data_IF_601921058618
#
_entry.id   IF_601921058618
#
_cell.length_a   1.000
_cell.length_b   1.000
_cell.length_c   1.000
_cell.angle_alpha   90.00
_cell.angle_beta   90.00
_cell.angle_gamma   90.00
#
_symmetry.space_group_name_H-M   'P 1'
#
loop_
_entity.id
_entity.type
_entity.pdbx_description
1 polymer ?
#
# COMPACT_ATOMS: atom_id res chain seq x y z
N UNK A 1 -14.27 16.16 14.17
CA UNK A 1 -14.77 15.47 12.46
C UNK A 1 -14.99 13.88 12.76
N UNK A 2 -16.14 13.38 12.47
CA UNK A 2 -16.37 11.99 12.46
C UNK A 2 -15.61 11.10 11.63
N UNK A 3 -14.85 9.78 12.22
CA UNK A 3 -13.84 9.22 11.50
C UNK A 3 -15.04 8.66 10.06
N UNK A 4 -13.96 8.85 8.70
CA UNK A 4 -14.91 7.93 8.09
C UNK A 4 -14.57 6.62 7.91
N UNK A 5 -15.32 6.04 8.06
CA UNK A 5 -15.75 4.50 7.79
C UNK A 5 -15.90 3.64 6.87
N UNK A 6 -15.33 2.99 6.15
CA UNK A 6 -15.53 2.22 4.64
C UNK A 6 -15.38 1.20 5.05
N UNK A 7 -16.46 0.60 3.66
CA UNK A 7 -16.45 -0.70 3.25
C UNK A 7 -15.55 -1.66 2.76
N UNK A 8 -16.01 -2.79 2.51
CA UNK A 8 -14.51 -3.60 1.88
C UNK A 8 -15.36 -4.42 0.25
N UNK A 9 -14.75 -4.55 -0.32
CA UNK A 9 -14.98 -5.43 -1.10
C UNK A 9 -14.14 -6.23 -2.02
N UNK A 10 -14.13 -7.61 -1.60
CA UNK A 10 -12.85 -8.92 -2.31
C UNK A 10 -13.45 -9.15 -3.84
N UNK A 11 -12.87 -8.65 -4.38
CA UNK A 11 -13.60 -8.65 -6.10
C UNK A 11 -12.42 -9.51 -7.22
N UNK A 12 -12.61 -10.96 -8.05
CA UNK A 12 -11.52 -10.95 -8.32
C UNK A 12 -11.39 -9.69 -9.81
N UNK A 13 -12.09 -8.90 -10.38
CA UNK A 13 -11.44 -7.62 -11.14
C UNK A 13 -12.14 -6.63 -10.43
N UNK A 14 -11.11 -5.36 -10.53
CA UNK A 14 -11.92 -4.00 -10.05
C UNK A 14 -12.88 -3.46 -11.23
N UNK A 15 -13.85 -2.99 -10.33
CA UNK A 15 -14.86 -2.66 -11.29
C UNK A 15 -14.39 -1.03 -12.24
N UNK A 16 -15.23 -0.66 -13.28
CA UNK A 16 -14.79 -0.15 -14.04
C UNK A 16 -15.21 1.39 -13.45
N UNK A 17 -16.49 1.43 -12.49
CA UNK A 17 -16.58 3.03 -11.53
C UNK A 17 -16.36 2.48 -10.16
N UNK A 18 -16.00 3.44 -9.62
CA UNK A 18 -15.44 2.65 -8.46
C UNK A 18 -16.89 3.96 -7.36
N UNK A 19 -17.13 3.03 -6.06
CA UNK A 19 -17.93 4.06 -5.22
C UNK A 19 -17.01 4.74 -4.19
N UNK A 20 -17.84 5.82 -3.86
CA UNK A 20 -16.97 6.58 -2.28
C UNK A 20 -17.01 6.18 -1.34
N UNK A 21 -15.93 5.45 -0.45
CA UNK A 21 -15.84 5.47 0.62
C UNK A 21 -15.93 3.45 0.61
N UNK A 22 -15.49 2.95 -0.30
CA UNK A 22 -15.07 1.36 -0.44
C UNK A 22 -13.78 1.18 -0.72
N UNK A 23 -12.93 0.00 -0.59
CA UNK A 23 -12.03 -0.18 -0.48
C UNK A 23 -12.57 -1.66 -1.47
N UNK A 24 -12.10 -1.37 -2.65
CA UNK A 24 -11.88 -3.07 -3.76
C UNK A 24 -10.77 -3.75 -3.53
N UNK A 25 -10.49 -4.61 -3.24
CA UNK A 25 -9.79 -5.70 -2.99
C UNK A 25 -9.13 -6.95 -4.12
N UNK A 26 -8.84 -6.72 -5.13
CA UNK A 26 -8.43 -7.89 -5.34
C UNK A 26 -6.87 -8.83 -5.31
N UNK A 27 -7.43 -9.80 -4.92
CA UNK A 27 -6.24 -11.27 -4.67
C UNK A 27 -5.50 -11.57 -5.79
N UNK A 28 -5.83 -11.22 -7.03
CA UNK A 28 -5.82 -11.93 -8.60
C UNK A 28 -5.22 -11.21 -8.66
N UNK A 29 -4.41 -9.85 -8.46
CA UNK A 29 -3.76 -9.08 -8.88
C UNK A 29 -3.07 -8.34 -8.21
N UNK A 30 -3.37 -8.78 -6.83
CA UNK A 30 -2.24 -8.05 -5.40
C UNK A 30 -2.50 -7.11 -5.65
N UNK A 31 -3.97 -6.37 -4.77
CA UNK A 31 -3.62 -4.59 -5.31
C UNK A 31 -5.15 -4.46 -4.47
N UNK A 32 -4.88 -3.47 -3.63
CA UNK A 32 -6.35 -2.57 -3.16
C UNK A 32 -6.72 -0.87 -4.06
N UNK A 33 -7.86 -0.97 -4.31
CA UNK A 33 -7.98 0.38 -5.45
C UNK A 33 -9.64 0.78 -4.10
N UNK A 34 -8.92 2.54 -4.53
CA UNK A 34 -10.07 3.28 -3.75
C UNK A 34 -10.11 4.61 -4.25
N UNK A 35 -11.56 5.51 -4.31
CA UNK A 35 -11.65 6.66 -4.36
C UNK A 35 -10.99 7.33 -2.71
N UNK A 36 -9.99 8.61 -3.47
CA UNK A 36 -9.12 9.05 -2.33
C UNK A 36 -10.02 9.96 -0.89
N UNK A 37 -9.80 9.43 0.16
CA UNK A 37 -10.42 9.79 0.97
C UNK A 37 -11.26 11.49 1.90
N UNK A 38 -10.19 11.41 0.99
CA UNK A 38 -10.43 13.18 1.20
C UNK A 38 -11.58 13.91 0.07
N UNK A 39 -12.11 13.03 -0.87
CA UNK A 39 -12.78 13.53 -1.83
C UNK A 39 -12.63 13.72 -2.98
N UNK A 40 -11.75 13.71 -3.47
CA UNK A 40 -11.33 14.82 -4.94
C UNK A 40 -11.40 13.70 -5.84
N UNK A 41 -11.63 12.54 -5.71
CA UNK A 41 -12.21 11.65 -6.65
C UNK A 41 -11.06 10.85 -7.59
N UNK A 42 -9.90 11.17 -6.81
CA UNK A 42 -8.63 10.68 -7.01
C UNK A 42 -8.69 8.80 -7.07
N UNK A 43 -8.42 8.27 -7.88
CA UNK A 43 -8.00 6.74 -8.00
C UNK A 43 -6.88 6.19 -6.94
N UNK A 44 -6.62 5.68 -6.31
CA UNK A 44 -5.80 5.35 -5.32
C UNK A 44 -5.23 4.05 -5.29
N UNK A 45 -4.26 3.85 -5.95
CA UNK A 45 -4.02 2.59 -6.18
C UNK A 45 -2.67 1.90 -5.09
N UNK A 46 -2.72 0.64 -4.57
CA UNK A 46 -2.01 -0.05 -2.77
C UNK A 46 -1.40 -1.29 -3.85
N UNK A 47 -0.31 -1.66 -4.37
CA UNK A 47 -0.06 -3.12 -5.20
C UNK A 47 0.36 -3.40 -3.59
N UNK A 48 -0.43 -4.53 -3.45
CA UNK A 48 0.16 -5.62 -2.08
C UNK A 48 1.59 -6.55 -2.70
N UNK A 49 2.70 -5.84 -1.63
CA UNK A 49 3.49 -7.02 -1.70
C UNK A 49 4.57 -7.13 -0.56
N UNK A 50 5.33 -8.18 0.35
CA UNK A 50 6.11 -7.69 1.15
C UNK A 50 7.03 -6.32 1.16
N UNK A 51 7.53 -5.69 0.53
CA UNK A 51 8.57 -4.63 0.53
C UNK A 51 7.08 -3.30 0.02
N UNK A 52 6.06 -3.19 -0.14
CA UNK A 52 5.59 -1.97 -0.22
C UNK A 52 4.04 -1.83 0.41
N UNK A 53 3.12 -1.95 0.03
CA UNK A 53 2.03 -2.18 0.92
C UNK A 53 1.53 -4.16 1.60
N UNK A 54 1.07 -3.91 2.96
CA UNK A 54 0.64 -4.83 3.25
C UNK A 54 -1.68 -4.85 4.06
N UNK A 55 -2.40 -5.67 3.22
CA UNK A 55 -3.57 -5.72 3.89
C UNK A 55 -3.36 -6.82 4.65
N UNK A 56 -3.96 -6.19 6.23
CA UNK A 56 -5.09 -7.69 7.03
C UNK A 56 -5.77 -7.76 6.78
N UNK A 57 -6.83 -8.57 7.08
CA UNK A 57 -7.96 -8.93 7.42
C UNK A 57 -8.46 -9.70 8.25
N UNK A 58 -9.19 -9.64 9.50
CA UNK A 58 -9.70 -10.02 9.91
C UNK A 58 -10.53 -11.28 10.32
N UNK A 59 -11.90 -10.64 9.36
CA UNK A 59 -12.85 -11.60 8.41
C UNK A 59 -14.05 -10.75 8.87
N UNK A 60 -13.67 -9.38 9.28
CA UNK A 60 -14.79 -8.32 9.61
C UNK A 60 -14.11 -6.83 9.01
N UNK A 61 -12.67 -6.44 9.33
CA UNK A 61 -12.37 -5.19 8.79
C UNK A 61 -10.71 -5.34 8.42
N UNK A 62 -10.57 -4.21 7.55
CA UNK A 62 -9.30 -4.17 6.75
C UNK A 62 -8.45 -3.17 7.09
N UNK A 63 -7.10 -3.30 7.32
CA UNK A 63 -6.09 -2.11 7.64
C UNK A 63 -4.91 -2.25 6.39
N UNK A 64 -4.67 -1.12 6.14
CA UNK A 64 -3.32 -0.99 4.81
C UNK A 64 -2.32 -0.53 5.79
N UNK A 65 -0.82 -1.03 5.98
CA UNK A 65 0.29 -0.45 6.28
C UNK A 65 1.11 -0.62 4.51
N UNK A 66 1.87 0.49 4.65
CA UNK A 66 2.21 2.17 5.59
C UNK A 66 1.02 2.80 5.38
N UNK A 67 1.05 4.08 5.52
CA UNK A 67 0.13 5.54 5.34
C UNK A 67 0.20 5.41 4.07
N UNK A 68 -1.13 5.81 4.03
CA UNK A 68 -1.16 6.41 2.10
C UNK A 68 -0.97 8.42 2.31
N UNK A 69 -0.10 8.32 1.41
CA UNK A 69 0.38 9.75 1.31
C UNK A 69 0.22 9.98 -0.02
N UNK A 70 -0.89 10.75 -0.31
CA UNK A 70 -0.75 10.93 -2.22
C UNK A 70 -0.43 12.46 -2.58
N UNK A 71 0.77 12.77 -2.09
CA UNK A 71 1.82 13.86 -2.42
C UNK A 71 1.58 14.54 -4.10
N UNK A 72 1.48 13.67 -4.81
CA UNK A 72 0.84 13.57 -5.99
C UNK A 72 -0.06 14.05 -6.86
N UNK A 73 -0.93 13.82 -5.64
CA UNK A 73 -2.62 14.62 -5.92
C UNK A 73 -2.23 16.12 -5.72
N UNK A 74 -3.60 17.10 -6.38
CA UNK A 74 -3.47 18.20 -5.83
C UNK A 74 -4.17 18.06 -4.16
N UNK A 75 -4.79 17.30 -3.52
CA UNK A 75 -5.18 17.04 -2.10
C UNK A 75 -3.97 17.42 -1.25
N UNK A 76 -2.87 16.52 -1.62
CA UNK A 76 -2.13 16.05 -0.82
C UNK A 76 -2.03 15.27 0.68
N UNK A 77 -3.50 14.37 0.30
CA UNK A 77 -3.71 13.83 1.87
C UNK A 77 -3.15 12.90 1.99
N UNK A 78 -2.97 12.72 3.30
CA UNK A 78 -2.17 11.72 4.15
C UNK A 78 -2.82 10.94 5.19
N UNK A 79 -3.46 10.03 5.23
CA UNK A 79 -3.37 9.20 6.05
C UNK A 79 -3.28 7.77 6.28
N UNK A 80 -3.91 6.88 7.24
CA UNK A 80 -4.22 5.71 7.22
C UNK A 80 -5.42 4.93 7.79
N UNK A 81 -5.65 4.17 6.90
CA UNK A 81 -6.96 2.87 7.04
C UNK A 81 -6.42 1.55 8.05
N UNK A 82 -7.62 1.63 9.27
CA UNK A 82 -6.84 1.27 10.28
C UNK A 82 -8.42 0.70 10.74
N UNK A 83 -8.83 -0.92 10.38
CA UNK A 83 -10.09 -1.37 11.24
C UNK A 83 -11.01 -0.60 9.96
N UNK A 84 -11.39 -0.66 9.25
CA UNK A 84 -11.87 -0.12 8.04
C UNK A 84 -12.23 1.60 8.28
N UNK A 85 -11.28 2.16 9.08
CA UNK A 85 -11.49 3.70 9.35
C UNK A 85 -10.57 4.52 8.80
N UNK A 86 -10.73 5.84 8.13
CA UNK A 86 -9.68 6.35 8.15
C UNK A 86 -9.12 7.19 9.10
N UNK A 87 -7.79 7.14 9.51
CA UNK A 87 -7.19 7.80 10.32
C UNK A 87 -6.07 9.00 9.63
N UNK A 88 -6.90 9.89 9.64
CA UNK A 88 -5.76 11.43 9.54
C UNK A 88 -4.70 11.11 9.81
N UNK A 89 -3.35 11.44 9.07
CA UNK A 89 -2.04 11.60 9.70
C UNK A 89 -1.93 12.82 10.03
N UNK A 90 -1.13 12.96 11.22
CA UNK A 90 -1.04 14.07 11.56
C UNK A 90 -0.10 14.84 10.47
N UNK A 91 0.14 16.34 9.72
CA UNK A 91 0.79 16.90 9.57
C UNK A 91 2.14 16.85 10.34
N UNK A 92 3.34 16.48 9.70
CA UNK A 92 4.35 16.10 10.75
C UNK A 92 5.44 18.13 10.97
N UNK A 93 5.71 18.57 12.02
CA UNK A 93 5.47 19.89 12.30
C UNK A 93 6.82 19.88 11.77
N UNK A 94 8.20 21.07 11.69
CA UNK A 94 8.87 21.12 11.17
C UNK A 94 10.24 20.22 11.60
N UNK A 95 10.10 20.42 13.24
CA UNK A 95 10.93 19.74 13.88
C UNK A 95 10.81 18.07 13.74
N UNK A 96 9.61 17.52 13.32
CA UNK A 96 9.18 15.95 13.10
C UNK A 96 9.83 15.40 11.82
N UNK A 97 9.68 16.58 11.16
CA UNK A 97 10.86 15.98 9.78
C UNK A 97 12.15 16.44 9.70
N UNK A 98 12.76 16.87 10.44
CA UNK A 98 14.02 17.20 11.07
C UNK A 98 14.35 16.32 11.81
N UNK A 99 13.74 15.50 13.21
CA UNK A 99 13.94 14.27 13.56
C UNK A 99 13.40 13.13 12.53
N UNK A 100 13.49 12.95 11.56
CA UNK A 100 13.06 11.96 10.37
C UNK A 100 13.99 12.16 9.63
N UNK A 101 14.41 12.70 9.13
CA UNK A 101 15.77 13.16 8.76
C UNK A 101 17.31 12.81 9.23
N UNK A 102 17.34 12.88 10.36
CA UNK A 102 18.39 12.47 11.30
C UNK A 102 18.21 11.12 11.24
N UNK A 103 17.22 10.56 11.64
CA UNK A 103 16.76 8.96 11.63
C UNK A 103 17.37 8.59 10.20
N UNK A 104 16.93 8.54 9.44
CA UNK A 104 17.16 8.17 7.94
C UNK A 104 18.60 8.55 7.50
N UNK A 105 19.43 9.63 7.90
CA UNK A 105 20.50 9.97 7.49
C UNK A 105 21.61 8.99 8.02
N UNK A 106 21.11 8.18 8.73
CA UNK A 106 22.13 6.82 9.15
C UNK A 106 22.02 5.66 8.41
N UNK A 107 21.32 5.71 7.36
CA UNK A 107 20.97 4.78 6.22
C UNK A 107 21.32 4.62 4.83
N UNK A 108 22.15 5.70 4.72
CA UNK A 108 22.69 6.03 3.44
C UNK A 108 23.81 4.99 3.09
N UNK A 109 23.04 3.86 2.76
CA UNK A 109 23.77 2.77 1.55
C UNK A 109 22.95 1.62 1.24
N UNK A 110 22.11 1.83 0.59
CA UNK A 110 21.53 0.47 -0.42
C UNK A 110 21.34 1.21 -1.74
N UNK A 111 22.53 1.38 -2.47
CA UNK A 111 21.83 2.03 -3.65
C UNK A 111 20.91 1.23 -4.48
N UNK A 112 19.64 1.84 -5.00
CA UNK A 112 18.96 1.84 -6.59
C UNK A 112 19.88 1.27 -7.32
N UNK A 113 20.80 0.29 -7.76
CA UNK A 113 21.11 0.06 -9.04
C UNK A 113 19.86 -1.30 -9.49
N UNK A 114 19.11 -0.31 -10.57
CA UNK A 114 18.37 -1.04 -11.22
C UNK A 114 19.07 -1.21 -12.74
N UNK A 115 19.80 -2.97 -12.75
CA UNK A 115 20.31 -3.36 -13.67
C UNK A 115 18.94 -4.25 -14.03
N UNK A 116 18.59 -3.89 -15.36
CA UNK A 116 17.81 -4.59 -16.37
C UNK A 116 18.20 -5.84 -16.68
N UNK A 117 18.00 -7.00 -16.43
CA UNK A 117 18.51 -8.30 -17.02
C UNK A 117 17.27 -9.19 -17.06
N UNK A 118 17.01 -9.79 -18.73
CA UNK A 118 16.03 -10.21 -19.19
C UNK A 118 15.83 -11.82 -18.78
N UNK A 119 14.96 -12.14 -19.24
CA UNK A 119 14.15 -13.59 -19.17
C UNK A 119 15.05 -14.96 -19.12
N UNK A 120 16.22 -14.83 -18.94
CA UNK A 120 17.02 -16.10 -19.77
C UNK A 120 18.38 -16.94 -18.18
N UNK A 121 18.10 -16.78 -17.33
CA UNK A 121 18.93 -17.04 -16.40
C UNK A 121 17.67 -17.54 -14.62
N UNK A 122 16.51 -18.38 -15.22
CA UNK A 122 15.97 -18.36 -13.98
C UNK A 122 15.23 -19.97 -14.88
N UNK A 123 16.14 -21.12 -14.82
CA UNK A 123 16.09 -22.36 -14.99
C UNK A 123 17.09 -22.94 -14.44
N UNK A 124 16.97 -24.59 -13.72
CA UNK A 124 17.83 -25.05 -12.73
C UNK A 124 18.17 -24.48 -10.95
N UNK A 125 17.37 -24.59 -10.17
CA UNK A 125 17.40 -25.14 -8.95
C UNK A 125 16.78 -25.07 -8.44
N UNK A 126 15.12 -26.21 -8.71
CA UNK A 126 14.31 -26.35 -8.43
C UNK A 126 13.28 -27.95 -8.09
N UNK A 127 14.53 -28.53 -7.97
CA UNK A 127 14.47 -30.07 -8.08
C UNK A 127 15.58 -30.58 -7.03
N UNK A 128 15.28 -32.05 -6.18
CA UNK A 128 16.26 -32.35 -5.29
C UNK A 128 16.05 -31.83 -3.44
N UNK A 129 14.87 -31.45 -3.37
CA UNK A 129 14.70 -31.36 -1.82
C UNK A 129 13.67 -32.54 -1.48
N UNK A 130 13.18 -33.19 -2.26
CA UNK A 130 11.93 -34.24 -2.10
C UNK A 130 12.22 -35.72 -1.88
N UNK A 131 13.40 -36.46 -2.36
CA UNK A 131 13.93 -37.34 -2.53
C UNK A 131 15.28 -37.65 -1.78
N UNK A 132 14.96 -38.28 -0.40
CA UNK A 132 16.07 -38.95 0.36
C UNK A 132 14.71 -39.48 1.49
N UNK A 133 14.95 -41.03 1.63
CA UNK A 133 13.85 -41.90 2.58
C UNK A 133 14.74 -41.05 3.90
#
# INVERSE_FOLDING_TARGET
MKPLRLTHEFVDYIPEQLDAGVLYVSLRFTTVIHLCCCGCGSKVVTPLSPGDWRLTFDGASVSLSPSIGNWSYPCRSHYWIRDSTVRWAAQWTPKQVEAARARTGQSGQRGSASKSRGPAARLLQRVLRWLRP
#
